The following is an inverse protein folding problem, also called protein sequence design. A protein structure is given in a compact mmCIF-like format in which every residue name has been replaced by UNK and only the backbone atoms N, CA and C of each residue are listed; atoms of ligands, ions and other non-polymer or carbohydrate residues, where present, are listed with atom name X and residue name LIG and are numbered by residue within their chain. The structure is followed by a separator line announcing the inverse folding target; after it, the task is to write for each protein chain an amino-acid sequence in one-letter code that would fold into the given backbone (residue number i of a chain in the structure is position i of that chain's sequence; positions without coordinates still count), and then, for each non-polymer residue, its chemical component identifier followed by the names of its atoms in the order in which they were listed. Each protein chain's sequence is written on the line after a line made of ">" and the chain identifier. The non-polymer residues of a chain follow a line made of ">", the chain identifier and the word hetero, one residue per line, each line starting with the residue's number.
data_IF_877971222210
#
_entry.id   IF_877971222210
#
_cell.length_a   1.000
_cell.length_b   1.000
_cell.length_c   1.000
_cell.angle_alpha   90.00
_cell.angle_beta   90.00
_cell.angle_gamma   90.00
#
_symmetry.space_group_name_H-M   'P 1'
#
loop_
_entity.id
_entity.type
_entity.pdbx_description
1 polymer ?
#
# COMPACT_ATOMS: atom_id res chain seq x y z
N UNK A 1 -14.21 24.44 14.04
CA UNK A 1 -15.26 24.18 12.84
C UNK A 1 -15.55 23.01 13.13
N UNK A 2 -17.21 22.38 12.90
CA UNK A 2 -17.54 20.88 12.63
C UNK A 2 -16.96 20.52 11.17
N UNK A 3 -16.68 19.41 11.61
CA UNK A 3 -16.14 18.56 10.06
C UNK A 3 -16.97 18.31 8.97
N UNK A 4 -17.04 18.17 7.48
CA UNK A 4 -17.96 17.77 6.62
C UNK A 4 -18.39 16.22 6.89
N UNK A 5 -19.38 16.25 5.92
CA UNK A 5 -20.06 14.52 6.73
C UNK A 5 -18.68 14.22 5.33
N UNK A 6 -18.28 13.89 4.43
CA UNK A 6 -17.20 13.35 3.94
C UNK A 6 -15.72 13.10 4.62
N UNK A 7 -15.03 14.57 5.35
CA UNK A 7 -14.54 14.21 6.45
C UNK A 7 -14.45 13.27 7.50
N UNK A 8 -15.64 13.60 8.00
CA UNK A 8 -16.04 12.48 9.01
C UNK A 8 -16.28 10.63 8.64
N UNK A 9 -16.72 10.64 7.34
CA UNK A 9 -16.46 9.36 7.35
C UNK A 9 -14.91 8.85 6.45
N UNK A 10 -14.39 9.74 5.47
CA UNK A 10 -13.36 9.42 4.80
C UNK A 10 -12.34 10.56 5.45
N UNK A 11 -12.04 11.46 6.05
CA UNK A 11 -11.11 11.65 6.18
C UNK A 11 -10.62 12.93 5.50
N UNK A 12 -11.61 13.21 4.04
CA UNK A 12 -10.86 13.96 3.00
C UNK A 12 -12.21 14.88 2.46
N UNK A 13 -12.49 15.73 1.41
CA UNK A 13 -13.24 16.58 1.35
C UNK A 13 -13.87 15.81 -0.50
N UNK A 14 -12.68 14.70 -0.92
CA UNK A 14 -12.39 14.03 -1.75
C UNK A 14 -13.69 13.50 -2.31
N UNK A 15 -14.82 13.83 -3.37
CA UNK A 15 -16.37 12.93 -3.58
C UNK A 15 -15.95 11.69 -3.83
N UNK A 16 -16.70 10.49 -3.41
CA UNK A 16 -16.76 9.17 -3.68
C UNK A 16 -17.32 9.37 -5.22
N UNK A 17 -16.65 8.77 -6.14
CA UNK A 17 -16.98 8.57 -7.31
C UNK A 17 -18.15 7.79 -7.49
N UNK A 18 -19.37 7.93 -8.66
CA UNK A 18 -20.12 7.13 -9.04
C UNK A 18 -19.87 6.09 -9.63
N UNK A 19 -20.46 4.90 -9.13
CA UNK A 19 -20.23 3.53 -9.39
C UNK A 19 -21.56 2.93 -9.81
N UNK A 20 -21.57 2.07 -11.08
CA UNK A 20 -22.42 1.40 -11.71
C UNK A 20 -22.49 -0.04 -11.70
N UNK A 21 -23.65 -0.63 -11.69
CA UNK A 21 -23.53 -2.34 -11.29
C UNK A 21 -23.53 -2.71 -13.13
N UNK A 22 -23.06 -3.72 -13.09
CA UNK A 22 -22.89 -4.09 -14.53
C UNK A 22 -23.30 -5.71 -14.48
N UNK A 23 -24.37 -6.21 -15.41
CA UNK A 23 -24.61 -7.93 -14.99
C UNK A 23 -25.01 -8.29 -16.32
N UNK A 24 -24.82 -9.89 -16.76
CA UNK A 24 -24.75 -10.52 -17.77
C UNK A 24 -25.48 -12.04 -17.26
N UNK A 25 -26.71 -12.57 -17.36
CA UNK A 25 -26.63 -13.84 -17.04
C UNK A 25 -26.43 -13.93 -15.21
N UNK A 26 -25.30 -14.87 -14.78
CA UNK A 26 -24.59 -15.26 -13.78
C UNK A 26 -23.04 -14.24 -13.31
N UNK A 27 -23.32 -13.73 -14.35
CA UNK A 27 -21.88 -12.20 -13.98
C UNK A 27 -22.47 -10.54 -13.74
N UNK A 28 -21.92 -10.74 -12.70
CA UNK A 28 -21.63 -9.10 -11.80
C UNK A 28 -20.56 -8.56 -11.85
N UNK A 29 -20.55 -7.24 -12.43
CA UNK A 29 -19.23 -6.48 -11.54
C UNK A 29 -19.91 -5.14 -11.35
N UNK A 30 -19.00 -4.28 -10.68
CA UNK A 30 -19.01 -2.79 -10.42
C UNK A 30 -18.08 -2.19 -11.07
N UNK A 31 -18.57 -1.17 -12.14
CA UNK A 31 -17.72 -0.28 -12.69
C UNK A 31 -17.51 0.68 -11.38
N UNK A 32 -16.03 1.52 -11.93
CA UNK A 32 -15.94 2.03 -10.54
C UNK A 32 -14.59 3.25 -11.47
N UNK A 33 -14.39 3.64 -11.42
CA UNK A 33 -13.20 5.11 -11.73
C UNK A 33 -12.68 4.33 -13.70
N UNK A 34 -13.33 3.82 -14.22
CA UNK A 34 -13.06 2.74 -14.95
C UNK A 34 -12.52 1.68 -14.77
N UNK A 35 -12.14 1.10 -13.77
CA UNK A 35 -11.85 -0.54 -13.53
C UNK A 35 -13.24 -1.20 -12.81
N UNK A 36 -13.11 -2.67 -12.98
CA UNK A 36 -13.78 -3.39 -11.99
C UNK A 36 -14.03 -3.75 -10.76
N UNK A 37 -14.50 -4.24 -9.99
CA UNK A 37 -14.60 -4.32 -8.49
C UNK A 37 -15.47 -5.34 -8.21
N UNK A 38 -15.59 -6.50 -7.33
CA UNK A 38 -16.46 -7.53 -6.82
C UNK A 38 -16.61 -8.14 -8.37
N UNK A 39 -16.17 -8.96 -9.12
CA UNK A 39 -16.38 -9.72 -10.03
C UNK A 39 -16.67 -10.45 -9.18
N UNK A 40 -18.75 -10.84 -9.54
CA UNK A 40 -18.94 -12.13 -9.22
C UNK A 40 -19.12 -13.10 -10.27
N UNK A 41 -19.70 -14.42 -9.97
CA UNK A 41 -20.01 -15.18 -11.00
C UNK A 41 -21.45 -15.93 -9.85
N UNK A 42 -21.88 -16.51 -10.32
CA UNK A 42 -23.61 -16.59 -9.10
C UNK A 42 -23.44 -15.86 -7.78
N UNK A 43 -23.12 -15.00 -7.63
CA UNK A 43 -23.08 -14.18 -6.13
C UNK A 43 -22.08 -14.47 -5.12
N UNK A 44 -21.02 -14.88 -6.18
CA UNK A 44 -19.21 -15.59 -4.85
C UNK A 44 -18.76 -14.82 -6.18
N UNK A 45 -17.49 -14.06 -5.73
CA UNK A 45 -16.63 -13.26 -6.13
C UNK A 45 -15.52 -14.22 -6.55
N UNK A 46 -15.33 -14.29 -7.73
CA UNK A 46 -14.70 -14.31 -8.66
C UNK A 46 -13.47 -14.35 -8.83
N UNK A 47 -13.25 -12.55 -8.65
CA UNK A 47 -12.19 -11.98 -8.62
C UNK A 47 -12.57 -10.74 -7.57
N UNK A 48 -11.60 -10.07 -7.10
CA UNK A 48 -11.76 -8.79 -6.02
C UNK A 48 -11.96 -7.45 -7.26
N UNK A 49 -11.06 -7.55 -7.96
CA UNK A 49 -10.72 -6.07 -8.94
C UNK A 49 -10.34 -6.66 -10.06
N UNK A 50 -10.23 -5.70 -11.12
CA UNK A 50 -9.27 -5.86 -12.25
C UNK A 50 -9.42 -4.27 -12.48
N UNK A 51 -8.19 -4.24 -12.88
CA UNK A 51 -7.49 -1.86 -12.91
C UNK A 51 -6.45 -2.35 -13.40
N UNK A 52 -6.90 -0.79 -14.74
CA UNK A 52 -5.80 -0.96 -15.18
C UNK A 52 -5.07 1.11 -14.94
N UNK A 53 -3.44 0.33 -14.35
CA UNK A 53 -3.45 1.26 -13.90
C UNK A 53 -1.94 2.18 -14.33
N UNK A 54 -1.76 3.41 -14.29
CA UNK A 54 0.06 4.13 -14.32
C UNK A 54 0.07 4.51 -13.17
N UNK A 55 1.23 4.12 -12.90
CA UNK A 55 2.01 4.73 -11.21
C UNK A 55 3.56 5.59 -11.84
N UNK A 56 3.68 6.61 -11.18
CA UNK A 56 4.57 7.26 -11.39
C UNK A 56 6.00 6.64 -10.44
N UNK A 57 7.23 7.48 -10.99
CA UNK A 57 8.39 7.19 -9.82
C UNK A 57 8.79 7.32 -8.87
N UNK A 58 7.50 7.56 -8.09
CA UNK A 58 7.58 8.04 -6.74
C UNK A 58 6.15 7.03 -6.00
N UNK A 59 5.87 6.05 -7.20
CA UNK A 59 4.43 5.12 -6.72
C UNK A 59 3.16 5.62 -6.60
N UNK A 60 3.11 6.60 -6.76
CA UNK A 60 2.06 7.83 -6.84
C UNK A 60 0.92 6.87 -7.73
N UNK A 61 -0.24 6.67 -7.96
CA UNK A 61 -0.98 6.12 -8.88
C UNK A 61 -1.70 7.55 -9.42
N UNK A 62 -2.17 7.64 -10.80
CA UNK A 62 -2.62 8.65 -11.72
C UNK A 62 -4.10 8.44 -11.42
N UNK A 63 -5.09 9.52 -11.05
CA UNK A 63 -6.52 9.13 -11.37
C UNK A 63 -6.68 10.07 -12.71
N UNK A 64 -7.08 8.86 -13.72
CA UNK A 64 -7.13 8.63 -15.22
C UNK A 64 -8.18 9.64 -15.69
N UNK A 65 -8.48 11.02 -16.49
CA UNK A 65 -9.04 11.62 -17.27
C UNK A 65 -10.22 10.55 -17.84
N UNK A 66 -11.28 10.11 -17.40
CA UNK A 66 -11.94 9.53 -18.65
C UNK A 66 -13.01 10.52 -20.11
N UNK A 67 -12.89 9.99 -20.83
CA UNK A 67 -13.85 10.62 -21.61
C UNK A 67 -14.65 9.74 -22.87
N UNK A 68 -15.36 9.82 -23.55
CA UNK A 68 -16.50 8.76 -24.07
C UNK A 68 -16.74 7.22 -23.92
N UNK A 69 -17.33 7.51 -22.71
CA UNK A 69 -17.63 6.23 -21.55
C UNK A 69 -18.97 6.04 -22.21
N UNK A 70 -19.22 4.90 -22.69
CA UNK A 70 -20.22 4.33 -23.45
C UNK A 70 -20.51 3.02 -22.41
N UNK A 71 -21.87 2.44 -22.33
CA UNK A 71 -22.39 1.27 -21.68
C UNK A 71 -23.33 0.55 -22.30
N UNK A 72 -23.06 -0.32 -22.86
CA UNK A 72 -24.13 -1.33 -23.30
C UNK A 72 -24.65 -2.61 -22.03
N UNK A 73 -25.95 -2.48 -21.58
CA UNK A 73 -26.27 -3.20 -21.00
C UNK A 73 -27.37 -4.56 -21.36
N UNK A 74 -27.30 -5.79 -21.78
CA UNK A 74 -28.11 -6.67 -22.11
C UNK A 74 -28.56 -7.77 -20.94
N UNK A 75 -29.47 -8.72 -20.83
CA UNK A 75 -29.31 -10.31 -20.29
C UNK A 75 -28.01 -10.63 -20.80
N UNK A 76 -27.84 -10.54 -22.16
CA UNK A 76 -26.65 -11.45 -22.00
C UNK A 76 -25.26 -11.42 -22.24
N UNK A 77 -25.39 -9.99 -22.39
CA UNK A 77 -23.93 -8.89 -22.32
C UNK A 77 -24.05 -8.01 -21.53
N UNK A 78 -22.72 -7.37 -21.70
CA UNK A 78 -23.04 -5.55 -21.38
C UNK A 78 -21.12 -5.75 -22.24
N UNK A 79 -21.15 -4.39 -22.89
CA UNK A 79 -20.05 -3.63 -22.96
C UNK A 79 -19.47 -2.92 -22.56
N UNK A 80 -18.74 -1.86 -22.03
CA UNK A 80 -17.57 -0.61 -21.50
C UNK A 80 -17.22 -0.38 -22.77
N UNK A 81 -16.95 1.13 -23.41
CA UNK A 81 -15.66 1.56 -23.56
C UNK A 81 -15.45 2.82 -23.19
N UNK A 82 -14.25 3.24 -22.95
CA UNK A 82 -13.85 4.71 -22.78
C UNK A 82 -12.06 4.90 -23.38
N UNK A 83 -11.97 6.31 -23.14
CA UNK A 83 -10.76 6.90 -23.64
C UNK A 83 -10.48 7.26 -22.06
N UNK A 84 -9.04 7.18 -21.44
CA UNK A 84 -8.72 7.85 -20.57
C UNK A 84 -7.13 8.57 -20.90
N UNK A 85 -7.32 9.89 -20.05
CA UNK A 85 -5.40 10.17 -20.24
C UNK A 85 -5.24 9.82 -18.40
N UNK A 86 -3.89 9.49 -18.18
CA UNK A 86 -2.96 9.31 -16.95
C UNK A 86 -1.87 10.75 -17.15
N UNK A 87 -1.85 12.01 -16.88
CA UNK A 87 -0.81 12.99 -16.77
C UNK A 87 -0.51 13.71 -16.08
N UNK A 88 0.67 14.16 -15.49
CA UNK A 88 0.82 15.33 -15.10
C UNK A 88 1.37 16.53 -15.62
N UNK A 89 2.46 17.20 -14.71
CA UNK A 89 2.68 18.80 -15.59
C UNK A 89 4.24 18.46 -16.95
N UNK A 90 4.43 16.81 -17.05
CA UNK A 90 5.58 16.97 -17.38
C UNK A 90 5.64 15.51 -18.52
N UNK A 91 4.15 14.74 -18.30
CA UNK A 91 4.23 13.46 -19.43
C UNK A 91 2.66 13.36 -19.32
N UNK A 92 2.39 12.50 -20.24
CA UNK A 92 0.87 12.11 -20.52
C UNK A 92 0.70 10.55 -21.52
N UNK A 93 0.56 9.90 -20.77
CA UNK A 93 -0.24 8.13 -21.28
C UNK A 93 -1.93 8.12 -21.38
N UNK A 94 -1.98 7.66 -22.91
CA UNK A 94 -3.70 7.82 -23.11
C UNK A 94 -3.76 6.19 -23.70
N UNK A 95 -4.89 5.73 -23.20
CA UNK A 95 -5.57 4.16 -23.47
C UNK A 95 -6.38 4.71 -23.71
N UNK A 96 -7.46 3.65 -24.85
CA UNK A 96 -8.53 3.32 -25.22
C UNK A 96 -9.42 1.73 -23.83
N UNK A 97 -10.18 1.71 -23.76
CA UNK A 97 -10.38 0.74 -23.21
C UNK A 97 -11.15 -0.17 -23.39
N UNK A 98 -11.85 -1.58 -23.54
CA UNK A 98 -13.08 -2.27 -24.04
C UNK A 98 -13.33 -3.23 -23.22
N UNK A 99 -14.36 -3.35 -22.39
CA UNK A 99 -14.58 -4.29 -21.19
C UNK A 99 -16.19 -5.30 -21.90
N UNK A 100 -16.17 -6.48 -21.81
CA UNK A 100 -17.21 -7.43 -22.24
C UNK A 100 -17.23 -8.26 -21.02
N UNK A 101 -18.76 -8.78 -20.87
CA UNK A 101 -19.19 -9.55 -20.09
C UNK A 101 -20.66 -10.33 -20.73
N UNK A 102 -20.49 -11.67 -20.38
CA UNK A 102 -21.43 -12.31 -20.60
C UNK A 102 -22.49 -13.24 -20.10
N UNK A 103 -23.15 -13.57 -20.49
CA UNK A 103 -24.16 -14.57 -19.68
C UNK A 103 -23.43 -15.83 -19.01
N UNK A 104 -22.82 -16.40 -20.02
CA UNK A 104 -21.63 -17.82 -19.59
C UNK A 104 -21.01 -17.45 -18.05
N UNK A 105 -20.78 -16.01 -17.91
CA UNK A 105 -19.88 -16.10 -16.70
C UNK A 105 -18.38 -15.55 -16.96
N UNK A 106 -18.06 -15.25 -18.73
CA UNK A 106 -16.72 -14.75 -19.30
C UNK A 106 -16.87 -13.45 -19.07
N UNK A 107 -15.94 -12.50 -18.85
CA UNK A 107 -15.25 -11.25 -19.14
C UNK A 107 -14.22 -11.18 -19.75
N UNK A 108 -13.80 -10.04 -20.51
CA UNK A 108 -12.48 -9.61 -21.14
C UNK A 108 -12.71 -8.01 -20.83
N UNK A 109 -11.49 -7.52 -19.92
CA UNK A 109 -11.02 -6.37 -20.31
C UNK A 109 -9.72 -6.19 -20.82
N UNK A 110 -9.58 -5.10 -21.75
CA UNK A 110 -8.63 -4.88 -23.03
C UNK A 110 -8.19 -3.58 -22.65
N UNK A 111 -7.11 -2.71 -22.74
CA UNK A 111 -6.61 -1.62 -22.80
C UNK A 111 -5.50 -1.83 -24.10
N UNK A 112 -5.55 -0.54 -24.35
CA UNK A 112 -4.55 0.08 -26.10
C UNK A 112 -4.10 0.73 -25.55
N UNK A 113 -2.70 1.14 -25.29
CA UNK A 113 -2.26 2.25 -24.80
C UNK A 113 -1.51 2.79 -25.64
N UNK A 114 -1.21 4.72 -25.49
CA UNK A 114 0.34 5.29 -26.22
C UNK A 114 0.99 6.34 -25.59
N UNK A 115 2.03 6.50 -25.27
CA UNK A 115 3.03 7.42 -24.79
C UNK A 115 3.17 8.33 -25.63
N UNK A 116 2.13 10.08 -25.15
CA UNK A 116 2.05 10.81 -25.58
C UNK A 116 3.47 12.10 -25.56
N UNK A 117 4.23 11.23 -24.35
CA UNK A 117 5.58 11.83 -23.98
C UNK A 117 6.33 10.97 -23.73
N UNK A 118 7.95 11.19 -23.52
CA UNK A 118 8.96 9.98 -22.94
C UNK A 118 8.19 9.47 -21.36
N UNK A 119 7.22 9.01 -20.85
CA UNK A 119 6.22 8.28 -20.14
C UNK A 119 7.22 7.56 -19.05
N UNK A 120 7.99 8.26 -17.27
CA UNK A 120 8.68 7.61 -16.59
C UNK A 120 7.36 7.16 -15.66
N UNK A 121 7.56 5.79 -15.57
CA UNK A 121 6.47 4.83 -14.78
C UNK A 121 7.04 3.54 -13.82
N UNK A 122 6.90 3.51 -12.55
CA UNK A 122 7.34 2.58 -12.24
C UNK A 122 6.36 1.36 -12.68
N UNK A 123 4.82 1.16 -13.22
CA UNK A 123 4.14 0.50 -13.48
C UNK A 123 2.89 1.47 -14.48
N UNK A 124 2.98 1.07 -15.53
CA UNK A 124 2.07 1.14 -17.00
C UNK A 124 1.07 -0.42 -16.99
N UNK A 125 -0.14 -0.69 -16.43
CA UNK A 125 -0.78 -1.96 -17.07
C UNK A 125 -1.32 -2.39 -16.15
N UNK A 126 -2.11 -4.04 -16.74
CA UNK A 126 -3.08 -4.07 -15.25
C UNK A 126 -2.41 -4.97 -14.22
N UNK A 127 -3.92 -4.59 -13.42
CA UNK A 127 -3.65 -5.27 -11.96
C UNK A 127 -4.50 -6.02 -11.66
N UNK A 128 -5.12 -7.42 -10.98
CA UNK A 128 -6.07 -7.69 -11.22
C UNK A 128 -5.47 -8.29 -9.07
N UNK A 129 -6.93 -8.31 -8.47
CA UNK A 129 -7.05 -8.52 -7.20
C UNK A 129 -7.78 -9.66 -7.56
N UNK A 130 -7.24 -10.85 -6.58
CA UNK A 130 -8.02 -12.12 -5.94
C UNK A 130 -8.85 -12.18 -4.64
N UNK A 131 -9.67 -12.43 -4.18
CA UNK A 131 -10.73 -12.46 -2.75
C UNK A 131 -10.05 -13.11 -2.01
N UNK A 132 -9.92 -13.11 -0.43
CA UNK A 132 -9.78 -13.75 0.37
C UNK A 132 -10.90 -15.55 0.39
N UNK A 133 -12.01 -15.02 0.72
CA UNK A 133 -13.03 -15.87 0.59
C UNK A 133 -12.90 -17.35 -0.24
N UNK A 134 -12.96 -18.13 0.39
CA UNK A 134 -12.57 -19.50 -0.45
C UNK A 134 -10.90 -19.95 -1.31
N UNK A 135 -10.42 -18.67 -1.47
CA UNK A 135 -9.05 -18.66 -1.95
C UNK A 135 -7.87 -18.92 -0.91
N UNK A 136 -7.60 -18.58 0.10
CA UNK A 136 -6.81 -18.57 1.52
C UNK A 136 -6.34 -20.50 1.58
N UNK A 137 -5.16 -20.50 0.95
CA UNK A 137 -5.14 -21.90 1.09
C UNK A 137 -5.31 -22.72 0.38
N UNK A 138 -6.31 -22.07 -0.88
CA UNK A 138 -7.09 -22.82 -1.52
C UNK A 138 -6.01 -23.17 -2.61
N UNK A 139 -6.36 -24.84 -3.56
CA UNK A 139 -5.59 -25.17 -4.69
C UNK A 139 -5.32 -24.08 -5.40
N UNK A 140 -4.33 -24.25 -6.57
CA UNK A 140 -4.68 -23.07 -7.24
C UNK A 140 -3.25 -23.29 -8.07
N UNK A 141 -3.97 -23.75 -10.10
CA UNK A 141 -2.88 -24.21 -10.84
C UNK A 141 -2.57 -22.69 -11.32
N UNK A 142 -1.04 -22.83 -11.52
CA UNK A 142 -0.66 -21.42 -12.44
C UNK A 142 -0.16 -21.88 -13.78
N UNK A 143 -0.61 -21.40 -14.44
CA UNK A 143 0.20 -21.08 -16.11
C UNK A 143 1.51 -20.33 -16.23
N UNK A 144 2.84 -20.77 -16.31
CA UNK A 144 3.77 -19.21 -16.52
C UNK A 144 4.04 -19.43 -17.80
N UNK A 145 4.72 -17.94 -17.88
CA UNK A 145 4.49 -17.30 -19.30
C UNK A 145 5.53 -18.38 -20.58
N UNK A 146 5.92 -19.60 -20.02
CA UNK A 146 6.87 -20.48 -21.34
C UNK A 146 6.24 -21.73 -20.74
N UNK A 147 4.70 -21.38 -20.83
CA UNK A 147 3.66 -23.07 -20.94
C UNK A 147 4.11 -23.82 -19.40
N UNK A 148 4.70 -23.80 -18.86
CA UNK A 148 5.08 -24.41 -17.25
C UNK A 148 3.28 -24.69 -16.52
N UNK A 149 2.86 -25.57 -16.40
CA UNK A 149 1.98 -25.66 -15.46
C UNK A 149 2.56 -26.16 -14.24
N UNK A 150 2.33 -25.44 -13.26
CA UNK A 150 2.47 -25.69 -11.75
C UNK A 150 1.02 -25.83 -10.85
N UNK A 151 1.21 -26.90 -10.40
CA UNK A 151 -0.03 -27.07 -9.22
C UNK A 151 0.44 -26.94 -8.10
N UNK A 152 -0.17 -25.88 -7.14
CA UNK A 152 0.09 -25.07 -5.96
C UNK A 152 -0.95 -24.69 -5.54
N UNK A 153 -0.96 -24.00 -4.09
CA UNK A 153 -1.94 -23.04 -3.12
C UNK A 153 -2.02 -21.91 -2.80
N UNK A 154 -2.68 -21.33 -3.03
CA UNK A 154 -2.44 -20.23 -2.56
C UNK A 154 -1.80 -19.84 -1.13
N UNK A 155 -1.32 -19.01 -0.44
CA UNK A 155 -0.47 -18.85 0.59
C UNK A 155 -1.56 -18.81 1.68
N UNK A 156 -1.46 -20.38 2.88
CA UNK A 156 -2.58 -19.98 3.84
C UNK A 156 -2.21 -18.79 4.85
N UNK A 157 -0.82 -18.50 5.14
CA UNK A 157 0.01 -18.07 6.21
C UNK A 157 0.25 -16.50 4.90
N UNK A 158 0.76 -15.17 5.79
CA UNK A 158 0.96 -14.17 5.11
C UNK A 158 2.72 -14.65 4.62
N UNK A 159 2.61 -14.68 2.82
CA UNK A 159 3.82 -14.68 2.82
C UNK A 159 4.16 -13.54 2.10
N UNK A 160 5.56 -12.74 2.86
CA UNK A 160 5.90 -11.54 2.33
C UNK A 160 6.85 -11.60 1.01
N UNK A 161 7.07 -12.82 0.54
CA UNK A 161 8.16 -12.80 -0.51
C UNK A 161 6.87 -12.28 -1.80
N UNK A 162 7.40 -13.10 -3.22
CA UNK A 162 6.58 -12.79 -4.11
C UNK A 162 5.87 -14.45 -4.68
N UNK A 163 5.02 -14.79 -4.22
CA UNK A 163 4.48 -16.19 -3.95
C UNK A 163 4.43 -16.86 -5.51
N UNK A 164 4.46 -15.98 -6.65
CA UNK A 164 4.63 -16.74 -8.15
C UNK A 164 4.86 -15.86 -8.77
N UNK A 165 5.99 -16.05 -9.81
CA UNK A 165 6.48 -15.49 -10.76
C UNK A 165 6.05 -15.73 -12.25
N UNK A 166 6.32 -14.99 -13.33
CA UNK A 166 6.56 -15.36 -14.42
C UNK A 166 4.63 -15.87 -15.09
N UNK A 167 3.64 -15.05 -14.41
CA UNK A 167 2.38 -16.21 -14.60
C UNK A 167 1.96 -15.39 -15.85
N UNK A 168 1.23 -16.05 -16.27
CA UNK A 168 0.28 -16.06 -17.55
C UNK A 168 -0.99 -16.21 -17.41
N UNK A 169 -1.59 -17.32 -16.59
CA UNK A 169 -2.38 -17.40 -16.00
C UNK A 169 -2.48 -18.34 -14.68
N UNK A 170 -3.96 -17.74 -14.18
CA UNK A 170 -4.20 -18.77 -12.63
C UNK A 170 -5.71 -18.75 -12.70
N UNK A 171 -5.73 -20.50 -12.56
CA UNK A 171 -7.53 -21.18 -11.95
C UNK A 171 -7.57 -21.53 -10.35
N UNK A 172 -8.37 -21.43 -10.09
CA UNK A 172 -8.66 -21.29 -8.92
C UNK A 172 -10.49 -21.74 -9.03
N UNK A 173 -10.55 -22.34 -7.85
CA UNK A 173 -11.85 -22.53 -7.19
C UNK A 173 -12.85 -21.83 -7.20
N UNK A 174 -13.89 -21.01 -7.63
CA UNK A 174 -14.97 -20.14 -7.51
C UNK A 174 -16.19 -20.48 -6.01
N UNK A 175 -16.58 -22.01 -6.12
CA UNK A 175 -17.26 -22.70 -5.58
C UNK A 175 -17.05 -24.83 -6.12
N UNK A 176 -17.50 -25.12 -5.03
CA UNK A 176 -17.30 -26.43 -5.77
C UNK A 176 -18.07 -26.82 -7.56
N UNK A 177 -17.26 -27.56 -7.70
CA UNK A 177 -17.17 -28.17 -9.27
C UNK A 177 -17.27 -26.60 -10.50
N UNK A 178 -16.71 -25.55 -9.91
CA UNK A 178 -16.88 -24.26 -10.51
C UNK A 178 -15.50 -23.36 -10.74
N UNK A 179 -14.68 -23.47 -11.71
CA UNK A 179 -13.42 -22.71 -11.52
C UNK A 179 -13.43 -21.68 -12.26
N UNK A 180 -12.62 -20.53 -11.53
CA UNK A 180 -12.46 -19.39 -12.69
C UNK A 180 -11.05 -19.52 -13.80
N UNK A 181 -10.60 -19.37 -14.29
CA UNK A 181 -9.34 -19.30 -14.94
C UNK A 181 -9.50 -18.11 -15.71
N UNK A 182 -8.34 -16.78 -14.86
CA UNK A 182 -8.01 -15.89 -15.03
C UNK A 182 -6.60 -15.64 -15.73
N UNK A 183 -6.53 -15.29 -17.38
CA UNK A 183 -5.39 -15.15 -18.18
C UNK A 183 -5.51 -13.78 -18.21
N UNK A 184 -3.99 -13.38 -18.19
CA UNK A 184 -3.18 -12.08 -17.96
C UNK A 184 -2.55 -11.68 -18.98
N UNK A 185 -2.60 -10.99 -20.69
CA UNK A 185 -2.30 -10.68 -21.53
C UNK A 185 -1.25 -9.43 -21.80
N UNK A 186 -0.20 -9.59 -22.63
CA UNK A 186 0.26 -8.16 -22.78
C UNK A 186 1.85 -7.57 -22.06
N UNK A 187 1.75 -8.86 -21.01
CA UNK A 187 3.55 -8.59 -20.34
C UNK A 187 3.08 -9.85 -19.75
N UNK A 188 4.22 -9.95 -18.55
CA UNK A 188 4.78 -10.95 -17.84
C UNK A 188 4.07 -10.46 -16.16
N UNK A 189 3.10 -11.42 -15.73
CA UNK A 189 2.74 -10.70 -14.52
C UNK A 189 3.38 -11.98 -13.25
N UNK A 190 3.44 -11.55 -11.93
CA UNK A 190 4.05 -11.87 -10.71
C UNK A 190 3.08 -11.40 -9.73
N UNK A 191 2.49 -12.66 -8.22
CA UNK A 191 1.97 -12.30 -7.36
C UNK A 191 2.57 -11.60 -6.10
N UNK A 192 2.01 -10.91 -5.73
CA UNK A 192 1.98 -10.43 -4.06
C UNK A 192 0.48 -10.58 -3.03
N UNK A 193 1.29 -11.29 -2.00
CA UNK A 193 0.28 -11.41 -0.62
C UNK A 193 0.28 -10.33 -0.24
N UNK A 194 -0.87 -9.70 -0.50
CA UNK A 194 -1.22 -8.07 -0.65
C UNK A 194 -1.84 -8.01 1.32
N UNK A 195 -2.18 -8.88 1.58
CA UNK A 195 -2.30 -9.39 3.38
C UNK A 195 -0.58 -8.56 4.07
N UNK A 196 0.26 -8.55 3.49
CA UNK A 196 1.34 -8.09 3.87
C UNK A 196 1.41 -6.56 4.38
N UNK A 197 0.75 -6.20 3.62
CA UNK A 197 0.35 -4.82 3.30
C UNK A 197 -0.84 -4.09 4.04
N UNK A 198 -1.71 -5.38 4.62
CA UNK A 198 -2.72 -4.64 5.21
C UNK A 198 -4.28 -4.71 4.59
N UNK A 199 -3.86 -5.53 3.09
CA UNK A 199 -5.26 -5.60 1.65
C UNK A 199 -5.54 -6.43 2.00
N UNK A 200 -7.22 -6.53 1.47
CA UNK A 200 -7.78 -7.97 1.30
C UNK A 200 -8.25 -8.52 0.69
N UNK A 201 -7.06 -8.78 -0.25
CA UNK A 201 -6.62 -9.85 -1.44
C UNK A 201 -5.80 -10.59 -1.07
N UNK A 202 -5.37 -11.14 -2.72
CA UNK A 202 -3.94 -11.76 -3.08
C UNK A 202 -3.91 -10.72 -4.70
N UNK A 203 -2.76 -10.33 -4.88
CA UNK A 203 -2.47 -9.18 -5.85
C UNK A 203 -1.67 -9.64 -7.29
N UNK A 204 -2.21 -9.63 -8.04
CA UNK A 204 -1.15 -9.60 -9.20
C UNK A 204 -1.03 -8.89 -10.83
N UNK A 205 0.02 -8.65 -10.89
CA UNK A 205 0.34 -7.04 -11.57
C UNK A 205 1.46 -7.49 -12.01
N UNK A 206 1.44 -6.37 -13.18
CA UNK A 206 2.87 -5.99 -14.47
C UNK A 206 3.08 -4.96 -13.82
N UNK A 207 4.63 -4.88 -14.39
CA UNK A 207 5.40 -6.09 -14.56
C UNK A 207 6.41 -6.82 -13.33
N UNK A 208 7.28 -7.51 -13.58
CA UNK A 208 7.92 -7.58 -12.42
C UNK A 208 8.97 -7.15 -11.73
N UNK A 209 8.65 -6.78 -10.54
CA UNK A 209 9.43 -5.98 -9.35
C UNK A 209 11.18 -5.94 -9.31
N UNK A 210 11.08 -7.28 -10.22
CA UNK A 210 12.65 -7.65 -10.09
C UNK A 210 13.91 -6.84 -11.73
N UNK A 211 13.24 -6.24 -12.53
CA UNK A 211 13.22 -5.27 -13.74
C UNK A 211 13.77 -4.15 -12.79
N UNK A 212 14.20 -3.34 -13.83
CA UNK A 212 14.55 -2.20 -13.17
C UNK A 212 13.65 -1.03 -13.17
N UNK A 213 13.16 -0.20 -11.90
CA UNK A 213 12.57 0.77 -12.15
C UNK A 213 12.96 2.40 -11.61
N UNK A 214 12.25 3.10 -11.80
CA UNK A 214 11.30 3.79 -12.91
C UNK A 214 11.88 3.05 -14.19
N UNK A 215 11.20 2.99 -15.13
CA UNK A 215 11.14 2.63 -16.56
C UNK A 215 10.56 3.73 -17.44
N UNK A 216 10.97 4.08 -18.80
CA UNK A 216 10.97 4.91 -19.71
C UNK A 216 9.87 4.41 -20.72
N UNK A 217 8.52 4.40 -21.15
CA UNK A 217 7.64 4.31 -22.06
C UNK A 217 8.10 5.27 -23.02
N UNK A 218 8.81 4.97 -24.24
CA UNK A 218 8.96 6.55 -25.24
C UNK A 218 7.98 6.84 -25.78
N UNK A 219 8.14 8.14 -25.96
CA UNK A 219 7.17 8.85 -26.87
C UNK A 219 5.99 7.86 -28.19
N UNK A 220 5.20 7.80 -28.29
CA UNK A 220 4.37 7.41 -29.29
C UNK A 220 4.84 5.55 -29.49
N UNK A 221 5.72 5.23 -28.67
CA UNK A 221 5.90 3.69 -28.30
C UNK A 221 3.76 2.91 -27.44
N UNK A 222 3.49 2.05 -28.01
CA UNK A 222 2.38 1.21 -27.51
C UNK A 222 2.62 0.09 -26.76
N UNK A 223 1.27 -0.11 -26.01
CA UNK A 223 1.12 -1.08 -25.27
C UNK A 223 -0.31 -1.62 -25.92
N UNK A 224 -0.69 -3.07 -25.47
CA UNK A 224 -1.34 -3.50 -25.24
C UNK A 224 -1.87 -4.86 -24.92
N UNK A 225 -3.10 -4.47 -23.34
CA UNK A 225 -2.92 -5.79 -22.67
C UNK A 225 -4.37 -6.24 -22.45
N UNK A 226 -4.55 -7.40 -22.05
CA UNK A 226 -5.89 -7.66 -21.22
C UNK A 226 -5.71 -8.58 -20.39
N UNK A 227 -7.42 -8.31 -19.81
CA UNK A 227 -7.55 -9.63 -18.87
C UNK A 227 -8.69 -10.20 -19.08
N UNK A 228 -8.69 -11.48 -18.98
CA UNK A 228 -9.76 -12.91 -19.56
C UNK A 228 -10.20 -13.72 -18.49
N UNK A 229 -11.37 -13.61 -18.28
CA UNK A 229 -12.11 -14.42 -17.10
C UNK A 229 -12.49 -15.53 -17.89
N UNK A 230 -12.55 -16.85 -17.98
CA UNK A 230 -13.64 -18.02 -18.72
C UNK A 230 -13.69 -18.88 -17.35
N UNK A 231 -14.64 -19.61 -17.57
CA UNK A 231 -14.92 -20.89 -16.61
C UNK A 231 -15.38 -22.02 -17.31
N UNK A 232 -14.86 -22.71 -15.96
CA UNK A 232 -14.52 -24.33 -16.24
C UNK A 232 -15.30 -24.98 -15.04
N UNK A 233 -16.56 -25.93 -15.78
CA UNK A 233 -17.78 -26.51 -15.01
C UNK A 233 -19.11 -25.77 -14.89
N UNK A 234 -20.01 -26.05 -14.60
CA UNK A 234 -21.30 -25.98 -14.45
C UNK A 234 -21.79 -24.37 -13.78
N UNK A 235 -21.75 -23.55 -14.65
CA UNK A 235 -22.80 -22.38 -14.21
C UNK A 235 -23.82 -22.12 -13.86
N UNK A 236 -23.93 -21.14 -12.97
CA UNK A 236 -25.68 -20.80 -12.20
C UNK A 236 -26.35 -20.10 -13.50
N UNK A 237 -27.71 -20.89 -13.71
CA UNK A 237 -28.43 -20.36 -14.66
C UNK A 237 -28.76 -19.08 -14.59
N UNK A 238 -28.57 -18.70 -13.28
CA UNK A 238 -28.74 -17.29 -12.80
C UNK A 238 -28.47 -16.84 -11.33
N UNK A 239 -28.01 -15.62 -11.42
CA UNK A 239 -27.96 -14.88 -10.02
C UNK A 239 -29.27 -14.74 -9.35
N UNK A 240 -29.39 -15.48 -8.25
CA UNK A 240 -30.47 -15.06 -7.07
C UNK A 240 -29.33 -14.11 -6.32
N UNK A 241 -29.86 -12.94 -5.95
CA UNK A 241 -29.70 -11.47 -5.32
C UNK A 241 -30.14 -12.31 -4.14
N UNK A 242 -29.10 -13.02 -3.50
CA UNK A 242 -29.17 -12.67 -1.99
C UNK A 242 -28.84 -11.35 -1.13
N UNK A 243 -29.73 -10.59 -1.55
CA UNK A 243 -29.50 -9.07 -0.69
C UNK A 243 -29.01 -9.32 0.44
N UNK A 244 -27.70 -9.07 0.89
CA UNK A 244 -27.21 -9.54 2.40
C UNK A 244 -28.01 -9.01 3.56
N UNK A 245 -28.79 -9.36 4.03
CA UNK A 245 -29.52 -8.25 5.29
C UNK A 245 -28.69 -7.17 5.67
N UNK A 246 -29.28 -6.41 5.94
CA UNK A 246 -28.91 -5.21 6.64
C UNK A 246 -27.66 -5.55 7.42
N UNK A 247 -26.38 -5.41 7.53
CA UNK A 247 -25.44 -5.92 8.86
C UNK A 247 -25.88 -4.27 9.67
N UNK A 248 -26.52 -4.47 10.61
CA UNK A 248 -27.03 -3.46 11.86
C UNK A 248 -25.36 -3.28 12.48
N UNK A 249 -24.91 -2.31 12.73
CA UNK A 249 -23.56 -1.97 13.63
C UNK A 249 -23.88 -1.18 14.62
N UNK A 250 -23.96 -1.82 15.81
CA UNK A 250 -24.06 -1.13 16.80
C UNK A 250 -23.17 -0.61 18.05
N UNK A 251 -23.16 -0.07 18.74
CA UNK A 251 -21.79 0.53 19.46
C UNK A 251 -22.42 -0.25 20.78
N UNK A 252 -21.72 -1.33 21.32
CA UNK A 252 -22.06 -2.08 22.23
C UNK A 252 -21.43 -1.39 23.52
N UNK A 253 -21.90 -2.01 24.99
CA UNK A 253 -21.20 -1.69 26.07
C UNK A 253 -19.49 -1.53 26.22
N UNK A 254 -18.84 -0.81 27.13
CA UNK A 254 -17.58 -0.74 26.94
C UNK A 254 -17.15 -2.26 27.11
N UNK A 255 -16.19 -2.91 26.75
CA UNK A 255 -15.68 -4.57 26.88
C UNK A 255 -14.78 -4.67 28.23
N UNK A 256 -14.61 -3.30 28.92
CA UNK A 256 -13.65 -3.62 30.05
C UNK A 256 -12.09 -4.16 29.59
N UNK A 257 -11.92 -4.03 27.91
CA UNK A 257 -10.84 -4.19 27.61
C UNK A 257 -9.74 -3.03 27.14
N UNK A 258 -8.65 -2.13 27.35
CA UNK A 258 -7.73 -1.71 27.38
C UNK A 258 -7.03 -1.76 25.98
N UNK A 259 -7.88 -0.56 25.56
CA UNK A 259 -7.01 -0.01 24.02
C UNK A 259 -5.60 -0.04 24.24
N UNK A 260 -5.00 -0.48 23.25
CA UNK A 260 -3.05 0.16 23.48
C UNK A 260 -2.72 1.72 23.27
N UNK A 261 -1.93 2.16 24.09
CA UNK A 261 -1.46 3.58 24.40
C UNK A 261 -1.61 3.96 22.72
N UNK A 262 -2.03 4.66 22.04
CA UNK A 262 -1.94 5.78 20.93
C UNK A 262 -1.36 7.27 20.67
N UNK A 263 0.05 7.17 19.91
CA UNK A 263 0.88 7.84 20.27
C UNK A 263 0.46 9.27 18.65
N UNK A 264 0.95 10.29 19.05
CA UNK A 264 1.19 11.14 18.16
C UNK A 264 2.48 11.32 17.40
N UNK A 265 2.79 11.40 16.40
CA UNK A 265 4.35 11.70 16.00
C UNK A 265 4.48 13.21 15.61
N UNK A 266 5.37 13.81 16.09
CA UNK A 266 5.54 15.22 16.19
C UNK A 266 7.08 15.16 15.09
N UNK A 267 7.11 15.27 13.73
CA UNK A 267 8.35 15.41 13.23
C UNK A 267 9.35 16.92 13.35
N UNK A 268 10.64 16.60 13.58
CA UNK A 268 11.36 17.78 14.63
C UNK A 268 11.50 18.78 13.59
N UNK A 269 11.61 18.80 11.81
CA UNK A 269 11.41 19.42 10.85
C UNK A 269 10.21 20.63 11.19
N UNK A 270 8.63 20.12 11.75
CA UNK A 270 7.63 20.72 12.37
C UNK A 270 7.37 20.90 13.57
N UNK A 271 8.37 21.08 14.03
CA UNK A 271 8.14 21.35 15.84
C UNK A 271 7.20 22.79 15.82
N UNK A 272 7.55 23.97 15.21
CA UNK A 272 6.50 24.93 15.08
C UNK A 272 5.47 25.64 15.08
N UNK A 273 4.92 24.21 14.14
CA UNK A 273 3.33 23.93 13.88
C UNK A 273 3.11 23.32 14.58
N UNK A 274 3.87 22.14 15.41
CA UNK A 274 3.19 21.18 16.22
C UNK A 274 2.75 22.53 17.72
N UNK A 275 4.20 23.51 18.16
CA UNK A 275 3.39 24.09 19.15
C UNK A 275 2.33 25.48 18.78
N UNK A 276 2.26 25.79 17.69
CA UNK A 276 1.36 26.56 16.89
C UNK A 276 -0.04 25.88 17.07
N UNK A 277 0.32 24.61 17.30
CA UNK A 277 -1.48 24.16 17.07
C UNK A 277 -1.24 22.89 18.62
N UNK A 278 -0.50 23.57 19.82
CA UNK A 278 -0.62 22.33 20.64
C UNK A 278 -1.98 22.00 22.06
N UNK A 279 -2.55 23.11 21.33
CA UNK A 279 -4.36 22.71 22.08
C UNK A 279 -5.11 21.76 21.55
N UNK A 280 -4.98 21.83 20.12
CA UNK A 280 -5.20 20.80 19.17
C UNK A 280 -4.91 19.51 19.32
N UNK A 281 -3.42 19.33 19.55
CA UNK A 281 -2.61 18.29 20.25
C UNK A 281 -3.14 17.66 21.31
N UNK A 282 -3.03 18.51 22.51
CA UNK A 282 -3.87 18.26 23.49
C UNK A 282 -5.72 17.72 23.58
N UNK A 283 -6.30 18.67 22.46
CA UNK A 283 -7.93 18.01 22.26
C UNK A 283 -7.43 16.63 22.17
N UNK A 284 -6.63 15.91 21.06
CA UNK A 284 -6.86 14.82 20.51
C UNK A 284 -6.27 13.69 21.63
N UNK A 285 -5.67 14.40 22.98
CA UNK A 285 -5.49 13.27 24.07
C UNK A 285 -4.95 12.30 23.76
N UNK A 286 -3.55 12.09 22.91
CA UNK A 286 -2.73 11.09 22.88
C UNK A 286 -2.31 10.45 23.95
N UNK A 287 -2.39 9.49 24.11
CA UNK A 287 -1.22 9.37 24.84
C UNK A 287 0.69 9.48 25.48
N UNK A 288 0.64 9.97 24.03
CA UNK A 288 2.18 10.23 24.37
C UNK A 288 2.44 10.86 23.28
N UNK A 289 3.64 11.88 22.90
CA UNK A 289 4.28 12.34 21.60
C UNK A 289 5.26 11.71 20.88
N UNK A 290 5.69 11.46 20.09
CA UNK A 290 6.66 10.60 19.41
C UNK A 290 8.13 11.75 18.81
N UNK A 291 8.59 12.17 19.37
CA UNK A 291 9.46 13.11 18.70
C UNK A 291 10.67 12.60 18.16
N UNK A 292 10.40 12.69 16.66
CA UNK A 292 10.73 12.21 15.76
C UNK A 292 12.44 13.30 15.69
N UNK A 293 13.64 12.98 16.11
CA UNK A 293 15.21 13.65 16.23
C UNK A 293 16.24 12.74 15.14
N UNK A 294 16.67 13.72 14.05
CA UNK A 294 17.79 13.07 13.03
C UNK A 294 18.44 14.31 12.65
N UNK A 295 19.81 14.42 13.06
CA UNK A 295 20.81 14.96 13.33
C UNK A 295 21.03 15.14 11.79
N UNK A 296 21.00 14.30 11.12
CA UNK A 296 20.91 15.01 9.66
C UNK A 296 20.21 15.78 8.81
N UNK A 297 19.16 15.41 9.47
CA UNK A 297 18.13 16.83 8.61
C UNK A 297 18.22 17.68 9.07
N UNK A 298 19.16 18.30 10.10
CA UNK A 298 19.46 19.86 10.63
C UNK A 298 18.79 19.64 11.99
N UNK A 299 17.92 18.86 12.49
CA UNK A 299 17.76 18.71 14.09
C UNK A 299 18.46 18.93 15.10
N UNK A 300 18.27 19.78 15.91
CA UNK A 300 19.65 20.23 17.06
C UNK A 300 19.11 20.74 18.15
N UNK A 301 19.61 21.31 19.27
CA UNK A 301 19.11 21.60 20.42
C UNK A 301 18.21 22.94 20.47
N UNK A 302 17.97 23.24 19.63
CA UNK A 302 16.66 24.18 19.51
C UNK A 302 15.49 23.28 18.80
N UNK A 303 15.56 22.47 18.15
CA UNK A 303 14.06 21.21 18.16
C UNK A 303 13.85 21.10 19.06
N UNK A 304 14.95 20.21 20.30
CA UNK A 304 14.94 19.67 21.64
C UNK A 304 14.39 20.87 22.43
N UNK A 305 14.42 21.99 22.24
CA UNK A 305 13.91 22.80 23.19
C UNK A 305 12.29 23.32 23.18
N UNK A 306 12.16 22.91 21.44
CA UNK A 306 10.68 22.95 20.90
C UNK A 306 10.05 21.99 21.62
N UNK A 307 10.76 20.62 21.45
CA UNK A 307 9.51 19.39 22.08
C UNK A 307 9.63 19.65 23.51
N UNK A 308 10.64 20.28 24.36
CA UNK A 308 10.47 20.62 25.24
C UNK A 308 8.48 21.48 25.81
N UNK A 309 8.92 22.77 24.92
CA UNK A 309 8.14 23.45 24.92
C UNK A 309 6.64 23.03 24.64
N UNK A 310 6.46 22.14 23.97
CA UNK A 310 5.29 20.96 23.60
C UNK A 310 4.63 20.32 24.42
N UNK A 311 5.59 20.02 25.33
CA UNK A 311 5.23 19.17 26.77
C UNK A 311 4.77 20.00 27.51
N UNK A 312 5.34 20.99 28.14
CA UNK A 312 4.75 21.77 29.14
C UNK A 312 3.38 22.52 28.17
N UNK A 313 3.19 22.68 27.23
CA UNK A 313 1.78 23.28 26.93
C UNK A 313 0.71 22.13 26.72
N UNK A 314 1.22 20.83 26.14
CA UNK A 314 0.29 20.19 26.00
C UNK A 314 -0.16 19.00 27.57
N UNK A 315 1.02 19.13 28.64
CA UNK A 315 1.27 17.99 29.26
C UNK A 315 1.33 16.62 28.54
N UNK A 316 1.53 16.32 27.68
CA UNK A 316 2.07 15.23 27.20
C UNK A 316 2.96 14.86 27.51
N UNK A 317 3.11 12.82 28.07
CA UNK A 317 4.37 12.34 27.98
C UNK A 317 5.01 12.54 26.33
N UNK A 318 6.80 12.79 26.21
CA UNK A 318 7.69 12.51 25.26
C UNK A 318 8.08 11.29 25.38
N UNK A 319 8.08 10.54 23.95
CA UNK A 319 9.49 9.68 23.67
C UNK A 319 9.98 9.92 22.32
N UNK A 320 11.73 10.01 22.82
CA UNK A 320 12.62 9.92 21.23
C UNK A 320 12.63 8.80 20.85
N UNK A 321 12.01 9.57 19.37
CA UNK A 321 12.66 8.32 18.34
C UNK A 321 13.50 9.30 17.26
N UNK A 322 15.04 8.36 17.95
CA UNK A 322 16.06 9.10 17.33
C UNK A 322 16.70 8.25 16.43
N UNK A 323 16.91 8.66 15.03
CA UNK A 323 18.27 8.75 13.93
C UNK A 323 19.65 8.82 14.38
N UNK A 324 20.35 7.91 14.27
CA UNK A 324 21.96 7.55 14.89
C UNK A 324 22.39 7.48 13.53
N UNK A 325 23.12 8.54 13.02
CA UNK A 325 23.77 8.62 11.60
C UNK A 325 24.64 7.69 11.49
N UNK A 326 25.48 7.22 11.91
CA UNK A 326 26.87 6.26 12.10
C UNK A 326 27.22 6.96 10.56
N UNK A 327 27.74 7.69 10.25
CA UNK A 327 28.67 7.76 9.09
C UNK A 327 29.92 7.85 9.47
N UNK A 328 30.89 7.63 8.60
CA UNK A 328 32.00 7.92 8.70
C UNK A 328 32.56 9.01 8.54
N UNK A 329 34.01 9.66 8.38
CA UNK A 329 34.52 10.97 8.01
C UNK A 329 34.51 11.14 6.30
N UNK A 330 33.80 10.56 5.47
CA UNK A 330 33.70 10.68 4.19
C UNK A 330 32.27 10.72 3.69
N UNK A 331 31.26 10.19 5.26
CA UNK A 331 29.73 9.93 4.71
C UNK A 331 29.08 9.16 4.63
N UNK A 332 29.90 8.10 4.75
CA UNK A 332 29.57 6.71 4.41
C UNK A 332 28.71 5.49 5.63
N UNK A 333 27.86 4.96 5.44
CA UNK A 333 27.72 3.96 6.66
C UNK A 333 28.35 3.17 7.05
N UNK A 334 28.73 3.20 8.48
CA UNK A 334 29.39 2.67 9.37
C UNK A 334 29.26 1.74 10.64
N UNK A 335 29.77 0.46 10.29
CA UNK A 335 29.15 -0.66 11.75
C UNK A 335 30.18 -0.11 12.58
N UNK A 336 31.21 0.76 12.65
CA UNK A 336 32.08 0.98 13.92
C UNK A 336 31.23 1.82 15.37
N UNK A 337 31.58 0.35 16.55
CA UNK A 337 31.06 1.07 17.86
C UNK A 337 31.10 2.25 18.05
N UNK A 338 32.38 3.14 17.66
CA UNK A 338 32.84 4.38 17.94
C UNK A 338 32.25 4.94 17.01
N UNK A 339 32.19 5.39 16.23
CA UNK A 339 31.44 6.19 15.65
C UNK A 339 29.93 6.34 15.90
N UNK A 340 29.00 4.90 16.41
CA UNK A 340 28.08 5.00 17.25
C UNK A 340 27.81 5.57 18.27
N UNK A 341 28.54 4.91 19.47
CA UNK A 341 28.83 5.90 20.40
C UNK A 341 28.74 6.94 20.56
N UNK A 342 29.41 7.66 19.36
CA UNK A 342 29.54 9.17 20.05
C UNK A 342 28.48 9.92 19.14
N UNK A 343 27.84 9.43 18.24
CA UNK A 343 26.75 9.78 17.86
C UNK A 343 25.15 9.86 18.50
N UNK A 344 25.46 8.88 19.75
CA UNK A 344 24.44 8.44 20.41
C UNK A 344 24.52 8.99 21.63
N UNK A 345 25.74 9.84 22.09
CA UNK A 345 26.19 10.62 22.77
C UNK A 345 25.86 11.66 22.66
N UNK A 346 26.18 12.31 21.09
CA UNK A 346 25.92 13.72 20.58
C UNK A 346 24.14 13.82 21.10
N UNK A 347 23.59 12.72 20.35
CA UNK A 347 21.99 13.03 20.64
C UNK A 347 21.55 13.13 21.85
N UNK A 348 22.17 12.60 23.28
CA UNK A 348 21.97 12.57 24.58
C UNK A 348 22.29 14.01 25.25
N UNK A 349 23.29 14.28 24.52
CA UNK A 349 24.30 15.66 25.03
C UNK A 349 22.92 17.03 24.55
N UNK A 350 22.59 16.80 22.84
CA UNK A 350 21.63 17.46 23.06
C UNK A 350 20.82 17.77 23.20
N UNK A 351 19.79 16.27 23.56
CA UNK A 351 18.17 16.59 24.39
C UNK A 351 18.71 17.50 26.27
N UNK A 352 19.71 16.88 26.47
CA UNK A 352 20.45 17.75 28.23
C UNK A 352 19.79 18.90 27.90
N UNK A 353 20.92 19.93 26.66
CA UNK A 353 21.14 20.96 25.96
C UNK A 353 20.07 21.56 25.78
N UNK A 354 19.24 21.03 25.02
CA UNK A 354 17.48 21.29 25.05
C UNK A 354 16.31 21.34 25.95
N UNK A 355 17.15 21.07 27.43
CA UNK A 355 16.21 20.76 28.36
C UNK A 355 15.16 19.94 28.20
N UNK A 356 14.68 19.05 27.28
CA UNK A 356 13.80 17.86 27.23
C UNK A 356 13.71 16.77 27.91
N UNK A 357 12.61 16.55 28.89
CA UNK A 357 12.68 15.22 29.54
C UNK A 357 11.60 14.23 28.60
N UNK A 358 12.41 12.76 28.44
CA UNK A 358 11.69 11.67 27.72
C UNK A 358 11.19 10.92 28.39
N UNK A 359 10.45 10.27 28.71
CA UNK A 359 10.03 9.19 28.94
C UNK A 359 10.41 7.70 28.84
N UNK A 360 10.98 7.77 27.39
CA UNK A 360 11.29 6.29 26.78
C UNK A 360 12.47 6.75 25.53
N UNK A 361 12.94 5.90 25.24
CA UNK A 361 13.62 6.22 23.69
C UNK A 361 13.73 5.02 22.58
N UNK A 362 13.55 5.42 21.43
CA UNK A 362 13.90 4.39 20.43
C UNK A 362 14.95 4.99 19.40
N UNK A 363 15.46 4.16 19.25
CA UNK A 363 16.83 4.36 18.54
C UNK A 363 17.15 3.77 17.14
N UNK A 364 17.45 3.91 15.89
CA UNK A 364 17.74 3.64 14.82
C UNK A 364 19.10 3.86 14.06
N UNK A 365 19.73 3.11 13.88
CA UNK A 365 20.44 3.66 12.38
C UNK A 365 20.74 4.12 11.65
N UNK A 366 20.54 5.40 10.70
CA UNK A 366 20.70 5.59 9.81
C UNK A 366 20.83 4.83 8.68
N UNK A 367 21.27 3.87 8.66
CA UNK A 367 21.91 2.97 7.66
C UNK A 367 20.07 1.52 7.39
N UNK A 368 19.31 1.89 8.52
CA UNK A 368 17.85 0.83 8.02
C UNK A 368 16.90 1.66 8.13
N UNK A 369 16.84 3.08 7.58
CA UNK A 369 15.99 3.54 6.96
C UNK A 369 15.85 3.44 5.64
N UNK A 370 16.49 2.85 4.75
CA UNK A 370 16.75 2.38 3.79
C UNK A 370 15.63 1.17 3.42
N UNK A 371 14.72 0.95 3.20
CA UNK A 371 13.99 -0.52 2.90
C UNK A 371 15.11 -1.13 2.02
N UNK A 372 15.43 -2.55 2.57
CA UNK A 372 16.67 -3.11 2.02
C UNK A 372 15.59 -4.55 2.03
N UNK A 373 14.97 -4.88 0.72
CA UNK A 373 14.44 -6.23 0.27
C UNK A 373 15.38 -7.46 1.06
N UNK A 374 14.47 -8.42 1.40
CA UNK A 374 14.65 -9.49 1.79
C UNK A 374 16.23 -10.09 0.78
N UNK A 375 17.05 -10.51 0.85
CA UNK A 375 18.13 -11.37 -0.13
C UNK A 375 18.85 -10.34 -0.66
N UNK A 376 19.25 -8.69 -0.22
CA UNK A 376 19.52 -7.78 -0.99
C UNK A 376 21.03 -7.66 0.05
N UNK A 377 21.85 -7.12 -0.32
CA UNK A 377 23.32 -6.43 0.70
C UNK A 377 22.91 -5.31 1.29
N UNK A 378 23.19 -5.89 2.30
CA UNK A 378 22.43 -4.25 3.35
C UNK A 378 23.12 -3.51 3.73
N UNK A 379 23.66 -2.05 3.92
CA UNK A 379 24.22 -1.07 4.41
C UNK A 379 25.19 -1.57 5.47
N UNK A 380 26.19 -1.31 5.27
CA UNK A 380 26.95 -1.34 7.23
C UNK A 380 26.56 -0.12 7.97
N UNK A 381 25.76 -1.23 8.75
CA UNK A 381 25.12 -0.59 10.25
C UNK A 381 25.68 -1.23 11.65
N UNK A 382 25.38 -0.71 12.40
CA UNK A 382 26.59 -1.44 13.69
C UNK A 382 25.34 -2.29 14.05
N UNK A 383 25.24 -3.29 14.95
CA UNK A 383 24.38 -4.28 15.40
C UNK A 383 23.48 -3.97 16.45
N UNK A 384 22.49 -4.34 16.98
CA UNK A 384 21.36 -4.16 17.62
C UNK A 384 21.69 -4.13 19.11
N UNK A 385 22.66 -5.23 19.56
CA UNK A 385 23.18 -5.12 20.90
C UNK A 385 24.11 -4.17 21.26
N UNK A 386 24.81 -4.19 21.04
CA UNK A 386 26.00 -2.75 21.46
C UNK A 386 25.47 -1.37 21.13
N UNK A 387 24.24 -1.04 20.44
CA UNK A 387 23.42 -0.18 19.80
C UNK A 387 22.27 -0.02 21.04
N UNK A 388 22.00 -1.12 21.96
CA UNK A 388 21.03 -0.95 22.71
C UNK A 388 21.71 -0.84 24.11
N UNK A 389 22.81 -1.19 24.47
CA UNK A 389 23.71 -1.27 25.12
C UNK A 389 24.19 0.74 25.40
N UNK A 390 24.40 1.02 24.45
CA UNK A 390 25.16 2.48 24.24
C UNK A 390 24.25 3.26 24.36
N UNK A 391 22.68 3.35 23.85
CA UNK A 391 21.23 3.79 24.13
C UNK A 391 21.22 3.91 25.71
N UNK A 392 21.19 3.17 26.36
CA UNK A 392 20.97 2.64 27.76
C UNK A 392 21.93 3.45 28.45
N UNK A 393 23.04 3.59 28.40
CA UNK A 393 23.97 3.99 29.27
C UNK A 393 24.31 5.51 28.97
N UNK A 394 23.62 6.00 27.55
CA UNK A 394 23.10 7.34 27.54
C UNK A 394 22.24 7.97 27.97
N UNK A 395 20.86 7.39 27.85
CA UNK A 395 20.00 7.38 28.69
C UNK A 395 19.26 6.26 29.76
N UNK A 396 20.23 7.00 30.93
CA UNK A 396 20.53 5.97 32.23
C UNK A 396 18.59 5.55 32.49
N UNK A 397 17.61 4.83 33.19
CA UNK A 397 16.87 5.05 33.53
C UNK A 397 15.41 4.79 32.79
N UNK A 398 15.67 4.70 31.60
CA UNK A 398 14.33 5.15 30.51
C UNK A 398 14.49 4.01 29.88
N UNK A 399 13.60 3.04 29.62
CA UNK A 399 13.24 2.32 28.48
C UNK A 399 13.94 2.46 27.24
N UNK A 400 14.35 1.59 26.34
CA UNK A 400 15.21 1.76 25.11
C UNK A 400 14.83 0.88 24.20
N UNK A 401 14.40 1.35 23.17
CA UNK A 401 13.83 0.45 22.11
C UNK A 401 14.46 0.51 20.85
N UNK A 402 14.40 0.12 19.41
CA UNK A 402 14.48 0.17 18.66
C UNK A 402 13.85 -0.67 17.45
N UNK A 403 14.45 -0.75 16.09
CA UNK A 403 13.83 -1.29 15.12
C UNK A 403 14.13 -0.24 13.56
N UNK A 404 13.56 -0.85 12.68
CA UNK A 404 13.69 0.28 11.63
C UNK A 404 12.50 1.48 11.30
N UNK A 405 12.89 2.87 11.71
CA UNK A 405 11.62 3.75 11.35
C UNK A 405 11.40 4.00 9.67
N UNK A 406 12.18 3.48 9.26
CA UNK A 406 11.68 3.13 7.62
C UNK A 406 10.49 3.25 7.39
N UNK A 407 9.60 4.19 6.71
CA UNK A 407 7.96 4.54 6.58
C UNK A 407 8.12 4.43 5.18
N UNK A 408 7.25 3.57 4.25
CA UNK A 408 7.23 3.23 2.63
C UNK A 408 6.04 3.91 1.96
#
# INVERSE_FOLDING_TARGET
>A
MTPSRPIKLFGTEEAVGETTTLSAGALEATLDSGNLRYIKVGGKEALRAIAFLARDRDWGTYSPEISNLDIHTSAERFTVTYDAVCKDEKQAFRYAVRIEGRADGSLSFSAEGEALDAFVTNRTGFVVLHPLENVVGAPLTVEHTDGRIEESRFPALIDPACPFTDIRALTHDIAPGLKALCRMQGDTFEMEDHRNWMDASYKTYVRPLALPWPYTIKAGETLSQSVTLTLEGKVPASFTPQRAAPIDVSIGARSGRRMPRVGLAVPGGGIDDAIAHAELIKTALPSFLVCHFDPRLGHDRDTMRGFAALAATTGIELVLEAIVPCLDADGRPSESLDIMRRDIDAIAATATAGGVHFSRVAMSPAADLRSTLPGSVFPPAPDWGPLMAAARKAFPGLPVGGGTFAYF
#
